data_IF_979179314276
#
_entry.id   IF_979179314276
#
_cell.length_a   1.000
_cell.length_b   1.000
_cell.length_c   1.000
_cell.angle_alpha   90.00
_cell.angle_beta   90.00
_cell.angle_gamma   90.00
#
_symmetry.space_group_name_H-M   'P 1'
#
loop_
_entity.id
_entity.type
_entity.pdbx_description
1 polymer ?
#
# COMPACT_ATOMS: atom_id res chain seq x y z
N UNK A 1 17.27 13.11 9.14
CA UNK A 1 16.37 13.98 8.79
C UNK A 1 15.44 14.29 10.02
N UNK A 2 15.40 15.61 10.47
CA UNK A 2 14.46 15.98 11.46
C UNK A 2 13.56 17.07 10.11
N UNK A 3 12.17 16.96 10.06
CA UNK A 3 11.40 18.09 9.30
C UNK A 3 10.36 18.88 10.24
N UNK A 4 10.29 19.83 9.78
CA UNK A 4 8.92 20.79 10.84
C UNK A 4 7.90 20.83 9.42
N UNK A 5 6.77 21.00 10.28
CA UNK A 5 5.57 20.99 9.35
C UNK A 5 4.85 22.31 10.55
N UNK A 6 3.87 22.78 9.90
CA UNK A 6 2.52 23.92 10.93
C UNK A 6 1.46 22.57 10.17
N UNK A 7 0.95 22.31 11.85
CA UNK A 7 -0.26 21.74 11.29
C UNK A 7 -1.28 22.10 12.30
N UNK A 8 -2.42 22.59 11.79
CA UNK A 8 -3.59 23.19 13.10
C UNK A 8 -2.41 24.91 13.39
N UNK A 9 -1.89 25.50 13.16
CA UNK A 9 -1.31 26.30 13.13
C UNK A 9 -0.54 26.17 14.30
N UNK A 10 0.65 25.15 14.62
CA UNK A 10 1.07 24.76 15.22
C UNK A 10 2.11 23.85 14.39
N UNK A 11 3.49 24.39 15.01
CA UNK A 11 4.60 23.50 14.47
C UNK A 11 5.03 22.01 15.45
N UNK A 12 4.65 21.35 14.42
CA UNK A 12 5.36 19.84 14.44
C UNK A 12 6.45 19.18 14.05
N UNK A 13 7.25 18.53 14.38
CA UNK A 13 8.16 17.79 14.22
C UNK A 13 8.29 16.56 14.02
N UNK A 14 8.89 15.83 12.84
CA UNK A 14 9.40 14.32 12.62
C UNK A 14 10.36 14.46 12.53
N UNK A 15 11.00 12.84 12.91
CA UNK A 15 12.15 12.37 12.36
C UNK A 15 12.33 11.36 11.40
N UNK A 16 12.81 11.67 10.38
CA UNK A 16 12.93 10.58 9.28
C UNK A 16 13.39 9.64 9.17
N UNK A 17 14.89 9.77 9.92
CA UNK A 17 15.23 8.25 10.02
C UNK A 17 14.86 7.39 11.57
N UNK A 18 14.06 7.47 11.43
CA UNK A 18 13.26 7.10 12.68
C UNK A 18 11.64 6.87 12.24
N UNK A 19 11.42 6.72 11.14
CA UNK A 19 10.35 6.23 10.65
C UNK A 19 9.03 4.90 11.69
N UNK A 20 8.41 5.18 11.10
CA UNK A 20 7.12 3.72 11.07
C UNK A 20 6.65 3.15 10.09
N UNK A 21 7.72 1.97 9.85
CA UNK A 21 7.00 1.44 8.43
C UNK A 21 5.68 0.57 9.01
N UNK A 22 4.40 1.29 7.67
CA UNK A 22 3.52 0.92 7.73
C UNK A 22 3.17 0.06 6.40
N UNK A 23 4.11 -0.41 5.89
CA UNK A 23 4.60 -1.18 4.44
C UNK A 23 3.63 -2.57 4.77
N UNK A 24 3.15 -3.47 4.04
CA UNK A 24 3.32 -4.93 4.01
C UNK A 24 4.10 -5.53 2.94
N UNK A 25 4.86 -6.20 4.40
CA UNK A 25 6.05 -6.49 3.22
C UNK A 25 6.10 -7.87 2.63
N UNK A 26 5.56 -8.20 1.32
CA UNK A 26 6.13 -8.87 0.45
C UNK A 26 6.64 -10.02 0.47
N UNK A 27 6.27 -11.02 0.39
CA UNK A 27 7.16 -12.48 0.14
C UNK A 27 6.90 -13.21 -0.74
N UNK A 28 8.11 -14.39 -1.13
CA UNK A 28 7.43 -15.26 -2.67
C UNK A 28 6.86 -16.60 -2.09
N UNK A 29 6.74 -16.81 -0.32
CA UNK A 29 6.43 -18.11 0.02
C UNK A 29 5.55 -17.68 1.03
N UNK A 30 4.57 -18.07 1.20
CA UNK A 30 2.92 -17.51 2.40
C UNK A 30 3.23 -16.26 2.50
N UNK A 31 3.00 -15.45 1.58
CA UNK A 31 2.66 -14.12 1.47
C UNK A 31 1.30 -13.78 1.95
N UNK A 32 0.87 -12.35 2.12
CA UNK A 32 -0.59 -11.94 1.99
C UNK A 32 -0.74 -12.19 0.05
N UNK A 33 -1.67 -12.25 -0.31
CA UNK A 33 -2.28 -11.74 -1.37
C UNK A 33 -3.94 -11.18 -1.28
N UNK A 34 -4.35 -10.38 -2.12
CA UNK A 34 -5.39 -10.09 -2.30
C UNK A 34 -6.24 -10.99 -3.52
N UNK A 35 -8.04 -10.95 -3.28
CA UNK A 35 -8.38 -11.82 -4.23
C UNK A 35 -8.20 -13.02 -4.95
N UNK A 36 -7.68 -13.56 -5.78
CA UNK A 36 -7.34 -14.59 -6.32
C UNK A 36 -6.02 -14.75 -7.28
N UNK A 37 -5.25 -13.41 -6.93
CA UNK A 37 -3.72 -13.23 -7.62
C UNK A 37 -2.80 -14.21 -6.89
N UNK A 38 -1.71 -14.77 -7.78
CA UNK A 38 -0.96 -16.17 -7.00
C UNK A 38 0.18 -14.87 -6.29
N UNK A 39 0.99 -15.71 -5.44
CA UNK A 39 2.17 -15.32 -4.81
C UNK A 39 3.79 -13.94 -5.60
N UNK A 40 4.14 -13.33 -5.46
CA UNK A 40 5.32 -12.93 -5.75
C UNK A 40 6.32 -13.96 -6.04
N UNK A 41 6.77 -14.30 -7.50
CA UNK A 41 7.78 -15.47 -8.30
C UNK A 41 9.01 -14.55 -8.54
N UNK A 42 9.96 -14.85 -7.96
CA UNK A 42 11.17 -14.27 -7.73
C UNK A 42 12.27 -15.42 -8.67
N UNK A 43 12.15 -15.13 -9.50
CA UNK A 43 13.21 -16.54 -10.69
C UNK A 43 14.18 -16.26 -10.64
N UNK A 44 15.40 -17.21 -10.86
CA UNK A 44 16.74 -16.70 -11.18
C UNK A 44 16.83 -17.03 -12.48
N UNK A 45 17.63 -15.31 -12.78
CA UNK A 45 18.23 -15.54 -14.82
C UNK A 45 19.25 -16.00 -15.08
N UNK A 46 19.14 -17.20 -15.91
CA UNK A 46 20.51 -18.22 -16.61
C UNK A 46 20.24 -17.95 -17.95
N UNK A 47 21.36 -17.67 -18.39
CA UNK A 47 21.46 -18.20 -20.12
C UNK A 47 22.90 -18.72 -20.12
N UNK A 48 23.15 -18.97 -21.12
CA UNK A 48 24.35 -20.57 -21.53
C UNK A 48 25.74 -19.61 -20.77
N UNK A 49 25.74 -18.47 -20.84
CA UNK A 49 27.00 -18.71 -20.15
C UNK A 49 27.29 -17.64 -19.09
N UNK A 50 26.02 -17.35 -18.12
CA UNK A 50 25.50 -16.51 -17.03
C UNK A 50 24.44 -17.74 -16.05
N UNK A 51 24.78 -17.39 -14.82
CA UNK A 51 24.41 -17.83 -13.91
C UNK A 51 23.69 -16.99 -12.90
N UNK A 52 22.71 -15.90 -12.99
CA UNK A 52 22.51 -15.46 -11.88
C UNK A 52 22.03 -15.85 -10.15
N UNK A 53 22.71 -16.74 -9.83
CA UNK A 53 22.83 -17.27 -8.23
C UNK A 53 24.13 -17.52 -7.91
N UNK A 54 24.24 -16.98 -6.47
CA UNK A 54 26.08 -16.87 -5.98
C UNK A 54 26.30 -18.37 -5.26
N UNK A 55 24.56 -18.87 -4.79
CA UNK A 55 24.76 -19.97 -4.72
C UNK A 55 25.11 -21.26 -5.57
N UNK A 56 24.42 -20.85 -6.84
CA UNK A 56 24.85 -21.60 -8.55
C UNK A 56 25.49 -21.71 -8.61
N UNK A 57 26.58 -20.75 -7.87
CA UNK A 57 28.12 -20.92 -9.04
C UNK A 57 28.05 -19.43 -9.45
N UNK A 58 27.11 -18.56 -9.64
CA UNK A 58 27.39 -17.15 -10.54
C UNK A 58 28.00 -16.21 -9.71
N UNK A 59 28.36 -15.13 -10.11
CA UNK A 59 29.16 -14.02 -10.06
C UNK A 59 28.26 -12.73 -8.73
N UNK A 60 26.99 -13.03 -9.16
CA UNK A 60 25.84 -11.76 -8.63
C UNK A 60 24.44 -12.75 -8.19
N UNK A 61 23.84 -12.33 -7.46
CA UNK A 61 22.24 -12.73 -7.46
C UNK A 61 21.24 -12.00 -8.41
N UNK A 62 21.08 -12.55 -9.16
CA UNK A 62 20.41 -11.86 -10.53
C UNK A 62 18.86 -12.32 -10.79
N UNK A 63 17.64 -12.05 -10.16
CA UNK A 63 16.52 -12.32 -10.42
C UNK A 63 15.49 -11.59 -10.99
N UNK A 64 14.73 -12.19 -11.86
CA UNK A 64 13.63 -11.24 -12.10
C UNK A 64 12.56 -11.69 -11.64
N UNK A 65 11.67 -10.35 -11.29
CA UNK A 65 10.23 -10.24 -10.33
C UNK A 65 9.07 -10.58 -11.28
N UNK A 66 8.17 -11.40 -10.73
CA UNK A 66 6.51 -10.90 -10.96
C UNK A 66 6.15 -10.87 -10.30
N UNK A 67 5.09 -9.82 -10.38
CA UNK A 67 4.15 -9.40 -9.34
C UNK A 67 3.10 -8.88 -9.99
N UNK A 68 1.84 -8.85 -8.87
CA UNK A 68 0.45 -8.14 -9.10
C UNK A 68 1.12 -7.26 -7.74
N UNK A 69 0.85 -5.65 -8.80
CA UNK A 69 0.85 -4.30 -7.48
C UNK A 69 -0.18 -3.98 -6.55
N UNK A 70 -1.69 -4.40 -7.38
CA UNK A 70 -2.38 -4.05 -6.11
C UNK A 70 -2.61 -5.61 -5.20
N UNK A 71 -2.34 -6.72 -5.46
CA UNK A 71 -2.58 -7.61 -4.84
C UNK A 71 -1.33 -8.31 -3.49
N UNK A 72 -0.31 -7.72 -4.27
CA UNK A 72 1.10 -8.39 -3.80
C UNK A 72 1.68 -7.78 -2.74
N UNK A 73 1.50 -6.25 -2.67
CA UNK A 73 1.93 -4.99 -1.89
C UNK A 73 1.06 -3.91 -1.04
N UNK A 74 1.51 -3.15 -0.55
CA UNK A 74 0.79 -1.79 -0.14
C UNK A 74 1.38 -0.84 -1.28
N UNK A 75 0.38 -0.42 -2.18
CA UNK A 75 0.47 0.41 -3.39
C UNK A 75 -0.27 1.74 -3.19
N UNK A 76 0.17 2.53 -4.18
CA UNK A 76 -1.06 3.67 -4.39
C UNK A 76 -1.63 3.49 -5.69
N UNK A 77 -2.78 4.10 -6.35
CA UNK A 77 -3.50 3.96 -7.70
C UNK A 77 -3.67 5.22 -8.30
N UNK A 78 -4.12 5.12 -9.93
CA UNK A 78 -4.40 5.99 -10.47
C UNK A 78 -5.05 6.12 -10.75
N UNK A 79 -6.24 6.77 -11.53
CA UNK A 79 -7.36 6.88 -12.43
C UNK A 79 -7.18 5.96 -13.58
N UNK A 80 -6.01 6.00 -14.03
CA UNK A 80 -5.49 4.89 -15.37
C UNK A 80 -5.98 3.68 -14.78
N UNK A 81 -6.10 3.24 -13.99
CA UNK A 81 -6.71 1.98 -13.22
C UNK A 81 -7.97 1.49 -13.60
N UNK A 82 -8.98 2.39 -13.88
CA UNK A 82 -10.63 2.35 -14.36
C UNK A 82 -10.46 2.92 -16.34
N UNK A 83 -9.05 3.60 -16.81
CA UNK A 83 -9.78 4.37 -17.57
C UNK A 83 -8.71 3.60 -18.96
N UNK A 84 -9.88 3.88 -20.13
CA UNK A 84 -8.98 3.51 -21.16
C UNK A 84 -7.92 3.90 -21.51
N UNK A 85 -7.25 5.89 -21.12
CA UNK A 85 -6.22 6.31 -21.40
C UNK A 85 -5.42 5.66 -20.51
N UNK A 86 -3.51 5.93 -21.06
CA UNK A 86 -2.24 5.44 -19.54
C UNK A 86 -2.69 6.87 -19.30
N UNK A 87 -3.01 6.74 -17.82
CA UNK A 87 -2.47 7.82 -16.97
C UNK A 87 -1.85 7.21 -15.62
N UNK A 88 -0.49 7.81 -16.00
CA UNK A 88 0.62 7.09 -15.07
C UNK A 88 0.48 7.46 -13.27
N UNK A 89 0.70 6.79 -12.40
CA UNK A 89 0.82 7.47 -11.02
C UNK A 89 2.18 8.23 -10.74
N UNK A 90 3.35 7.80 -11.18
CA UNK A 90 4.54 8.84 -11.05
C UNK A 90 4.24 10.28 -12.06
N UNK A 91 3.55 10.47 -12.67
CA UNK A 91 3.31 11.45 -13.59
C UNK A 91 2.17 12.79 -12.50
N UNK A 92 1.12 12.18 -11.67
CA UNK A 92 0.27 12.63 -10.94
C UNK A 92 0.59 13.08 -9.84
N UNK A 93 1.57 12.43 -8.74
CA UNK A 93 2.03 12.27 -7.53
C UNK A 93 3.32 13.87 -8.00
N UNK A 94 3.51 14.51 -7.64
CA UNK A 94 4.74 15.20 -7.65
C UNK A 94 5.50 15.64 -6.42
N UNK A 95 4.93 14.65 -5.36
CA UNK A 95 5.41 14.91 -3.68
C UNK A 95 4.92 13.48 -3.42
N UNK A 96 6.08 13.08 -2.62
CA UNK A 96 6.29 11.44 -2.19
C UNK A 96 5.89 11.60 -0.23
N UNK A 97 6.04 13.26 0.55
CA UNK A 97 5.57 13.38 1.95
C UNK A 97 4.25 14.04 1.63
N UNK A 98 3.14 13.55 2.78
CA UNK A 98 2.40 13.89 3.22
C UNK A 98 2.03 14.22 4.51
N UNK A 99 1.04 15.25 5.13
CA UNK A 99 0.37 15.07 6.56
C UNK A 99 -0.60 14.64 6.21
N UNK A 100 -1.04 13.46 7.17
CA UNK A 100 -1.95 12.48 7.20
C UNK A 100 -2.56 12.46 8.45
N UNK A 101 -3.89 12.21 8.38
CA UNK A 101 -4.54 12.28 10.08
C UNK A 101 -4.84 10.84 10.31
N UNK A 102 -4.37 9.78 11.23
CA UNK A 102 -4.67 8.58 11.23
C UNK A 102 -6.26 8.41 12.47
N UNK A 103 -7.15 7.88 11.74
CA UNK A 103 -8.44 7.36 12.67
C UNK A 103 -8.45 6.26 12.99
N UNK A 104 -8.72 5.86 14.77
CA UNK A 104 -9.05 4.31 14.93
C UNK A 104 -10.66 4.60 15.17
N UNK A 105 -11.33 3.30 14.46
CA UNK A 105 -12.34 3.13 14.30
C UNK A 105 -13.12 2.35 14.47
N UNK A 106 -13.80 1.84 15.34
CA UNK A 106 -14.73 0.29 15.81
C UNK A 106 -15.80 0.36 14.46
N UNK A 107 -15.53 -1.18 13.68
CA UNK A 107 -16.64 -1.46 12.70
C UNK A 107 -17.77 -2.27 13.55
N UNK A 108 -19.11 -1.66 13.09
CA UNK A 108 -20.19 -2.08 14.22
C UNK A 108 -20.50 -3.61 12.66
N UNK A 109 -21.10 -4.03 13.78
CA UNK A 109 -21.69 -5.14 13.37
C UNK A 109 -23.09 -5.57 12.59
N UNK A 110 -23.31 -5.64 11.32
CA UNK A 110 -25.07 -5.42 10.30
C UNK A 110 -25.84 -6.36 10.98
N UNK A 111 -26.90 -5.80 11.40
CA UNK A 111 -27.87 -7.00 12.06
C UNK A 111 -28.80 -7.28 11.10
N UNK A 112 -28.94 -6.96 9.82
CA UNK A 112 -29.49 -7.15 8.21
C UNK A 112 -28.84 -7.01 7.28
N UNK A 113 -28.84 -7.62 6.11
CA UNK A 113 -28.50 -6.83 4.93
C UNK A 113 -28.83 -5.84 4.51
N UNK A 114 -27.52 -4.96 3.84
CA UNK A 114 -28.14 -3.12 3.66
C UNK A 114 -27.37 -2.77 2.61
N UNK A 115 -26.80 -2.09 1.94
CA UNK A 115 -26.39 -1.22 0.71
C UNK A 115 -24.91 -1.41 0.78
N UNK A 116 -24.72 -1.19 -0.11
CA UNK A 116 -22.88 -1.50 -0.70
C UNK A 116 -22.86 -2.77 -0.60
N UNK A 117 -23.79 -3.89 -0.44
CA UNK A 117 -23.57 -5.46 -0.51
C UNK A 117 -23.18 -5.85 1.22
N UNK A 118 -23.26 -5.42 2.10
CA UNK A 118 -23.29 -5.14 3.12
C UNK A 118 -24.26 -6.70 3.57
N UNK A 119 -23.73 -7.62 4.31
CA UNK A 119 -24.41 -8.84 4.44
C UNK A 119 -24.85 -8.59 5.98
N UNK A 120 -26.17 -9.59 6.62
CA UNK A 120 -25.93 -10.15 7.92
C UNK A 120 -25.07 -10.31 8.54
N UNK A 121 -24.30 -10.29 9.91
CA UNK A 121 -22.97 -10.44 10.46
C UNK A 121 -22.02 -9.88 9.71
N UNK A 122 -21.89 -9.12 9.17
CA UNK A 122 -20.68 -8.60 8.63
C UNK A 122 -20.36 -7.20 9.61
N UNK A 123 -19.08 -7.09 9.74
CA UNK A 123 -18.21 -5.64 10.37
C UNK A 123 -17.97 -4.82 9.01
N UNK A 124 -19.15 -3.60 9.59
CA UNK A 124 -18.56 -2.60 8.81
C UNK A 124 -18.71 -1.26 9.24
N UNK A 125 -18.11 -0.77 8.11
CA UNK A 125 -17.37 1.08 8.75
C UNK A 125 -18.18 1.75 7.36
N UNK A 126 -18.81 2.77 7.97
CA UNK A 126 -19.85 3.98 6.77
C UNK A 126 -19.35 5.18 7.28
N UNK A 127 -20.68 6.02 6.59
CA UNK A 127 -20.20 7.51 6.65
C UNK A 127 -20.44 8.16 8.38
N UNK A 128 -21.49 7.58 8.98
CA UNK A 128 -21.52 8.18 10.34
C UNK A 128 -20.24 7.66 11.78
N UNK A 129 -19.95 6.49 11.14
CA UNK A 129 -18.70 6.02 11.95
C UNK A 129 -17.25 7.03 11.72
N UNK A 130 -17.38 7.92 10.61
CA UNK A 130 -15.94 8.83 10.99
C UNK A 130 -16.52 10.25 10.53
N UNK A 131 -17.73 10.31 10.52
CA UNK A 131 -18.40 11.48 10.58
C UNK A 131 -18.32 12.56 11.69
N UNK A 132 -17.91 14.01 11.74
CA UNK A 132 -17.18 14.91 13.04
C UNK A 132 -15.87 14.05 13.75
N UNK A 133 -15.12 13.11 13.28
CA UNK A 133 -14.00 12.40 13.31
C UNK A 133 -13.00 13.53 12.81
N UNK A 134 -12.68 13.56 11.79
CA UNK A 134 -12.16 14.38 10.75
C UNK A 134 -11.62 15.69 11.45
N UNK A 135 -10.62 15.71 11.14
CA UNK A 135 -10.19 17.55 11.68
C UNK A 135 -10.11 17.95 10.09
N UNK A 136 -10.92 19.41 10.11
CA UNK A 136 -11.03 19.72 8.54
C UNK A 136 -9.25 20.79 8.28
N UNK A 137 -8.79 21.01 9.06
CA UNK A 137 -7.67 22.02 9.22
C UNK A 137 -6.16 21.33 8.97
N UNK A 138 -6.34 19.85 8.40
CA UNK A 138 -4.76 19.12 8.20
C UNK A 138 -4.27 19.86 7.13
N UNK A 139 -4.60 20.93 6.39
CA UNK A 139 -3.58 21.18 4.90
C UNK A 139 -2.70 22.55 5.28
#
# INVERSE_FOLDING_TARGET
>A
MIVNVILNNSKKSANLDKPIDLSLCSKTKNSFKAWYVEEIKANVIKNNDFIGSVEDGGSVNFKELLINPHGNMTHTESVGHLSKENVFVNNLLPSFHFTAQLLTIKPEKATSDGGSGVKKGDYFVDLKHIENKINPNVN
#
